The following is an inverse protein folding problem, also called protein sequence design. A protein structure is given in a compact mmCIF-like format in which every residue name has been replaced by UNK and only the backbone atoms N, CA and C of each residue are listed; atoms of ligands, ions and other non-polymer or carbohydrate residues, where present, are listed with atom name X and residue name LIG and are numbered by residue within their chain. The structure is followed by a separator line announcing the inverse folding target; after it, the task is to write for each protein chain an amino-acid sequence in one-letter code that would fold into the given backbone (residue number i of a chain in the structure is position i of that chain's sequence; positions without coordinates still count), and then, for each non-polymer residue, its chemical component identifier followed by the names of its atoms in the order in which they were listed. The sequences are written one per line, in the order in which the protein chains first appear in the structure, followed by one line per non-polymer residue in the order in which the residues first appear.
data_IF_002620040406
#
_entry.id   IF_002620040406
#
_cell.length_a   1.000
_cell.length_b   1.000
_cell.length_c   1.000
_cell.angle_alpha   90.00
_cell.angle_beta   90.00
_cell.angle_gamma   90.00
#
_symmetry.space_group_name_H-M   'P 1'
#
loop_
_entity.id
_entity.type
_entity.pdbx_description
1 polymer ?
#
# COMPACT_ATOMS: atom_id res chain seq x y z
N UNK A 1 2.15 -26.16 10.27
CA UNK A 1 1.85 -24.95 9.88
C UNK A 1 2.99 -23.57 11.01
N UNK A 2 3.01 -24.32 11.96
CA UNK A 2 3.37 -23.47 13.28
C UNK A 2 4.94 -23.41 12.84
N UNK A 3 5.92 -24.34 12.56
CA UNK A 3 7.26 -24.37 11.87
C UNK A 3 7.13 -23.35 10.76
N UNK A 4 7.23 -23.44 9.64
CA UNK A 4 6.97 -22.60 8.62
C UNK A 4 6.68 -21.53 9.01
N UNK A 5 6.00 -20.74 9.49
CA UNK A 5 5.68 -19.67 10.31
C UNK A 5 6.64 -18.69 10.70
N UNK A 6 7.49 -19.79 11.83
CA UNK A 6 8.68 -19.18 12.54
C UNK A 6 10.11 -19.19 11.55
N UNK A 7 10.31 -20.23 10.82
CA UNK A 7 10.96 -19.96 10.10
C UNK A 7 11.33 -18.80 8.92
N UNK A 8 10.09 -18.47 8.46
CA UNK A 8 9.41 -17.36 7.63
C UNK A 8 9.83 -15.61 8.07
N UNK A 9 9.54 -15.99 9.86
CA UNK A 9 9.49 -14.74 10.77
C UNK A 9 11.25 -14.38 10.69
N UNK A 10 11.75 -15.60 10.64
CA UNK A 10 13.90 -15.65 11.35
C UNK A 10 14.26 -15.07 9.95
N UNK A 11 14.10 -15.71 8.70
CA UNK A 11 14.44 -15.24 7.60
C UNK A 11 13.95 -13.74 7.42
N UNK A 12 12.89 -12.99 7.47
CA UNK A 12 13.01 -11.57 7.88
C UNK A 12 13.51 -10.74 8.37
N UNK A 13 13.70 -11.41 9.44
CA UNK A 13 14.44 -10.66 11.02
C UNK A 13 16.22 -10.41 10.09
N UNK A 14 16.57 -11.51 10.32
CA UNK A 14 17.96 -11.83 9.51
C UNK A 14 17.93 -10.83 8.48
N UNK A 15 17.31 -10.81 7.60
CA UNK A 15 17.18 -9.83 6.21
C UNK A 15 17.19 -8.35 6.26
N UNK A 16 16.59 -7.62 7.51
CA UNK A 16 16.21 -6.62 8.12
C UNK A 16 17.59 -6.21 8.89
N UNK A 17 18.24 -7.27 10.08
CA UNK A 17 18.70 -6.86 10.92
C UNK A 17 20.62 -6.98 10.09
N UNK A 18 20.24 -7.64 8.90
CA UNK A 18 21.63 -8.35 8.29
C UNK A 18 21.94 -9.55 8.74
N UNK A 19 23.12 -10.13 7.82
CA UNK A 19 23.76 -11.91 8.33
C UNK A 19 24.99 -11.33 8.73
N UNK A 20 25.66 -11.34 10.04
CA UNK A 20 27.20 -11.53 9.99
C UNK A 20 27.53 -12.80 9.59
N UNK A 21 28.33 -12.47 8.01
CA UNK A 21 29.41 -14.00 8.13
C UNK A 21 30.12 -13.80 8.46
N UNK A 22 30.13 -15.15 9.55
CA UNK A 22 31.36 -16.05 10.73
C UNK A 22 32.25 -16.36 9.17
N UNK A 23 33.55 -15.43 8.56
CA UNK A 23 34.33 -16.12 7.86
C UNK A 23 34.47 -17.17 7.82
N UNK A 24 34.61 -18.30 6.70
CA UNK A 24 35.26 -19.32 6.88
C UNK A 24 36.98 -18.81 7.32
N UNK A 25 37.25 -19.11 8.83
CA UNK A 25 38.79 -19.62 9.33
C UNK A 25 39.21 -20.24 8.07
N UNK A 26 39.86 -20.33 6.98
CA UNK A 26 40.97 -20.95 6.40
C UNK A 26 42.06 -20.50 6.90
N UNK A 27 42.65 -21.20 7.68
CA UNK A 27 44.30 -21.31 8.13
C UNK A 27 45.06 -20.75 7.26
N UNK A 28 45.34 -19.37 7.23
CA UNK A 28 46.82 -18.63 6.73
C UNK A 28 46.89 -17.30 7.83
N UNK A 29 47.84 -17.75 8.71
CA UNK A 29 48.54 -16.22 9.14
C UNK A 29 48.81 -15.24 8.45
N UNK A 30 48.53 -14.08 8.53
CA UNK A 30 49.42 -12.73 8.78
C UNK A 30 48.82 -11.67 8.09
N UNK A 31 48.66 -10.58 9.31
CA UNK A 31 48.44 -9.58 9.33
C UNK A 31 46.86 -9.17 9.20
N UNK A 32 46.52 -9.06 10.74
CA UNK A 32 45.65 -7.98 11.31
C UNK A 32 45.27 -6.65 10.92
N UNK A 33 44.56 -6.15 9.88
CA UNK A 33 43.66 -4.77 10.04
C UNK A 33 42.45 -5.64 10.26
N UNK A 34 42.12 -5.04 11.82
CA UNK A 34 40.56 -5.81 12.28
C UNK A 34 39.53 -5.64 11.22
N UNK A 35 39.51 -6.53 10.08
CA UNK A 35 38.06 -6.46 9.72
C UNK A 35 36.74 -6.75 10.38
N UNK A 36 35.92 -6.16 10.45
CA UNK A 36 34.68 -6.67 11.38
C UNK A 36 34.38 -7.09 10.36
N UNK A 37 32.93 -8.26 10.56
CA UNK A 37 32.56 -9.38 9.66
C UNK A 37 31.49 -8.29 9.31
N UNK A 38 31.67 -8.01 8.02
CA UNK A 38 30.84 -7.23 6.88
C UNK A 38 29.23 -8.07 6.78
N UNK A 39 28.53 -7.58 7.72
CA UNK A 39 26.62 -7.97 8.04
C UNK A 39 26.17 -7.39 6.69
N UNK A 40 26.08 -8.36 5.94
CA UNK A 40 25.20 -8.52 4.99
C UNK A 40 23.95 -7.48 5.21
N UNK A 41 23.32 -6.06 5.03
CA UNK A 41 22.30 -5.80 5.57
C UNK A 41 21.45 -5.56 4.35
N UNK A 42 20.87 -6.31 3.63
CA UNK A 42 20.05 -6.02 2.24
C UNK A 42 19.21 -4.99 2.21
N UNK A 43 18.40 -5.08 3.52
CA UNK A 43 17.61 -4.05 3.78
C UNK A 43 17.71 -2.66 3.62
N UNK A 44 19.34 -2.19 4.08
CA UNK A 44 20.14 -1.09 3.82
C UNK A 44 21.20 -1.03 2.61
N UNK A 45 20.81 -1.81 1.69
CA UNK A 45 21.50 -1.82 0.83
C UNK A 45 21.74 -0.95 -0.15
N UNK A 46 22.63 0.09 -0.91
CA UNK A 46 22.83 1.10 -1.65
C UNK A 46 22.03 0.75 -2.91
N UNK A 47 21.96 -0.48 -3.30
CA UNK A 47 21.32 -1.51 -4.85
C UNK A 47 19.61 -1.36 -4.18
N UNK A 48 18.86 -0.34 -5.19
CA UNK A 48 17.94 -0.22 -5.12
C UNK A 48 17.46 -1.60 -5.15
N UNK A 49 17.33 -2.45 -6.31
CA UNK A 49 16.40 -3.78 -6.82
C UNK A 49 16.42 -4.53 -5.44
N UNK A 50 17.63 -4.35 -4.19
CA UNK A 50 18.21 -5.41 -3.15
C UNK A 50 17.31 -5.17 -2.10
N UNK A 51 17.52 -3.46 -1.92
CA UNK A 51 16.44 -3.41 -0.78
C UNK A 51 14.99 -2.99 -0.87
N UNK A 52 14.57 -2.84 -2.64
CA UNK A 52 13.16 -3.47 -2.58
C UNK A 52 12.75 -4.54 -1.93
N UNK A 53 13.67 -5.49 -2.64
CA UNK A 53 13.03 -7.18 -3.00
C UNK A 53 13.08 -7.58 -1.40
N UNK A 54 14.06 -6.75 -0.56
CA UNK A 54 14.00 -7.49 0.83
C UNK A 54 13.16 -6.63 1.83
N UNK A 55 12.71 -5.60 1.23
CA UNK A 55 11.99 -4.59 1.87
C UNK A 55 10.64 -5.41 2.11
N UNK A 56 10.41 -5.77 0.72
CA UNK A 56 8.27 -6.61 0.57
C UNK A 56 8.96 -7.64 1.08
N UNK A 57 10.49 -8.41 1.64
CA UNK A 57 10.22 -10.03 2.02
C UNK A 57 10.39 -9.65 3.59
N UNK A 58 10.51 -8.53 4.16
CA UNK A 58 10.27 -7.90 5.66
C UNK A 58 8.85 -7.79 6.18
N UNK A 59 8.58 -7.03 4.72
CA UNK A 59 6.27 -7.10 4.90
C UNK A 59 5.83 -8.25 4.87
N UNK A 60 6.38 -9.17 3.70
CA UNK A 60 5.70 -10.42 3.91
C UNK A 60 5.87 -11.44 5.27
N UNK A 61 6.94 -11.10 6.28
CA UNK A 61 7.40 -12.32 6.74
C UNK A 61 7.64 -11.80 8.48
N UNK A 62 7.54 -10.67 8.15
CA UNK A 62 7.73 -9.90 9.98
C UNK A 62 6.50 -9.75 10.34
N UNK A 63 6.22 -9.63 11.74
CA UNK A 63 5.20 -9.60 12.49
C UNK A 63 5.03 -8.16 13.62
N UNK A 64 6.78 -7.31 13.65
CA UNK A 64 6.60 -6.81 14.56
C UNK A 64 6.20 -5.49 14.06
N UNK A 65 5.90 -4.75 14.83
CA UNK A 65 4.78 -3.32 14.08
C UNK A 65 6.17 -2.32 13.59
N UNK A 66 7.21 -2.32 14.90
CA UNK A 66 8.28 -0.80 14.52
C UNK A 66 9.31 -1.61 12.85
N UNK A 67 9.33 -3.07 13.18
CA UNK A 67 10.29 -3.39 11.71
C UNK A 67 9.34 -3.05 10.65
N UNK A 68 8.00 -3.32 10.50
CA UNK A 68 7.04 -3.01 9.36
C UNK A 68 6.61 -1.71 9.28
N UNK A 69 6.58 -0.84 9.98
CA UNK A 69 6.77 0.55 10.02
C UNK A 69 7.95 0.72 9.40
N UNK A 70 9.36 0.63 9.43
CA UNK A 70 10.92 1.05 9.10
C UNK A 70 10.24 0.36 7.34
N UNK A 71 10.18 -0.67 7.25
CA UNK A 71 10.20 -1.15 6.09
C UNK A 71 8.94 -0.61 5.12
N UNK A 72 7.79 -0.16 5.95
CA UNK A 72 6.78 0.97 4.94
C UNK A 72 7.64 2.15 4.75
N UNK A 73 8.11 3.10 5.43
CA UNK A 73 9.08 4.05 5.18
C UNK A 73 10.64 4.25 4.24
N UNK A 74 11.02 2.82 4.11
CA UNK A 74 11.97 2.38 3.26
C UNK A 74 10.94 2.33 1.50
N UNK A 75 9.99 1.31 1.86
CA UNK A 75 9.13 1.33 0.59
C UNK A 75 8.61 2.81 -0.21
N UNK A 76 7.85 3.53 0.76
CA UNK A 76 7.49 4.61 0.66
C UNK A 76 8.61 6.03 0.01
N UNK A 77 9.68 5.70 0.44
CA UNK A 77 11.46 6.26 -0.53
C UNK A 77 11.40 6.36 -1.55
N UNK A 78 11.33 5.10 -1.53
CA UNK A 78 12.38 3.99 -2.88
C UNK A 78 10.73 4.63 -4.34
N UNK A 79 9.38 4.60 -3.93
CA UNK A 79 8.06 4.91 -4.53
C UNK A 79 8.29 6.27 -5.02
N UNK A 80 9.16 7.07 -4.61
CA UNK A 80 9.27 8.09 -5.52
C UNK A 80 9.68 8.49 -6.65
N UNK A 81 10.59 7.51 -6.84
CA UNK A 81 11.13 7.32 -8.16
C UNK A 81 10.97 6.65 -8.79
N UNK A 82 10.77 6.44 -10.44
CA UNK A 82 9.95 5.50 -11.19
C UNK A 82 10.50 4.36 -11.21
N UNK A 83 12.13 3.92 -10.84
CA UNK A 83 12.75 2.84 -11.21
C UNK A 83 11.64 2.05 -9.93
N UNK A 84 11.53 2.77 -8.91
CA UNK A 84 10.86 2.31 -7.34
C UNK A 84 9.25 1.52 -7.83
N UNK A 85 8.96 2.47 -8.91
CA UNK A 85 7.35 2.06 -9.35
C UNK A 85 7.83 0.81 -10.15
N UNK A 86 8.40 0.99 -11.06
CA UNK A 86 8.92 -0.48 -11.87
C UNK A 86 8.89 -1.86 -10.72
N UNK A 87 9.89 -1.56 -10.45
CA UNK A 87 10.10 -2.79 -8.95
C UNK A 87 8.66 -3.42 -8.13
N UNK A 88 7.75 -1.66 -8.24
CA UNK A 88 7.09 -2.51 -7.18
C UNK A 88 6.02 -3.09 -8.28
N UNK A 89 5.72 -2.96 -9.32
CA UNK A 89 5.07 -3.81 -10.63
C UNK A 89 5.73 -5.38 -10.71
N UNK A 90 6.96 -5.17 -10.89
CA UNK A 90 8.06 -6.45 -11.23
C UNK A 90 7.46 -8.04 -10.45
N UNK A 91 7.73 -6.75 -8.87
CA UNK A 91 7.33 -7.91 -8.00
C UNK A 91 6.44 -8.13 -6.94
N UNK A 92 5.06 -7.49 -7.91
CA UNK A 92 3.45 -7.83 -7.79
C UNK A 92 3.39 -7.59 -6.09
N UNK A 93 3.93 -6.37 -6.07
CA UNK A 93 3.96 -5.88 -4.82
C UNK A 93 2.29 -5.57 -4.30
N UNK A 94 1.24 -5.10 -4.82
CA UNK A 94 0.19 -5.06 -4.00
C UNK A 94 -0.27 -5.80 -3.20
N UNK A 95 -0.72 -7.22 -3.61
CA UNK A 95 -1.10 -8.10 -2.30
C UNK A 95 0.13 -8.75 -1.01
N UNK A 96 1.16 -8.18 -1.11
CA UNK A 96 1.68 -7.59 -0.06
C UNK A 96 1.47 -6.91 1.07
N UNK A 97 1.21 -5.66 0.24
CA UNK A 97 0.57 -4.34 0.94
C UNK A 97 -0.56 -4.38 1.58
N UNK A 98 -1.41 -4.94 0.56
CA UNK A 98 -2.54 -5.35 1.05
C UNK A 98 -3.14 -6.16 2.07
N UNK A 99 -2.34 -7.06 2.83
CA UNK A 99 -2.43 -7.33 3.88
C UNK A 99 -1.74 -7.03 4.70
N UNK A 100 -1.68 -5.74 4.83
CA UNK A 100 -1.30 -4.84 5.90
C UNK A 100 -2.28 -4.03 6.22
N UNK A 101 -3.59 -3.79 4.89
CA UNK A 101 -4.82 -2.85 5.04
C UNK A 101 -5.46 -3.14 6.34
N UNK A 102 -5.08 -3.32 7.85
CA UNK A 102 -6.32 -3.57 8.71
C UNK A 102 -6.40 -2.69 9.58
N UNK A 103 -7.74 -2.51 9.91
CA UNK A 103 -8.03 -1.61 11.18
C UNK A 103 -7.11 -1.58 12.61
N UNK A 104 -7.34 -2.78 12.73
CA UNK A 104 -6.21 -3.14 14.24
C UNK A 104 -4.69 -2.49 14.13
N UNK A 105 -3.81 -2.08 13.06
CA UNK A 105 -3.07 -0.89 13.74
C UNK A 105 -3.01 0.15 11.93
N UNK A 106 -3.38 1.13 13.13
CA UNK A 106 -3.62 2.48 12.92
C UNK A 106 -2.53 2.97 12.23
N UNK A 107 -1.07 2.90 12.59
CA UNK A 107 -0.30 3.64 11.95
C UNK A 107 0.29 2.80 10.32
N UNK A 108 0.34 1.45 10.75
CA UNK A 108 0.90 0.45 9.68
C UNK A 108 -0.21 0.57 8.25
N UNK A 109 -1.32 0.93 8.51
CA UNK A 109 -2.68 1.19 7.98
C UNK A 109 -2.34 2.26 7.25
N UNK A 110 -2.02 3.30 8.00
CA UNK A 110 -1.40 4.41 7.05
C UNK A 110 -0.47 4.65 6.16
N UNK A 111 0.88 3.84 6.80
CA UNK A 111 1.90 4.12 5.76
C UNK A 111 2.03 3.01 4.74
N UNK A 112 0.83 1.62 4.59
CA UNK A 112 0.46 0.71 3.27
C UNK A 112 -0.57 1.94 2.71
N UNK A 113 -0.99 2.68 3.19
CA UNK A 113 -2.10 3.63 2.22
C UNK A 113 -1.25 4.16 1.37
N UNK A 114 -0.45 5.06 2.09
CA UNK A 114 0.44 5.80 1.49
C UNK A 114 1.91 5.16 0.21
N UNK A 115 1.74 3.87 0.64
CA UNK A 115 2.82 3.42 -0.54
C UNK A 115 2.07 3.43 -1.46
N UNK A 116 0.65 2.88 -1.13
CA UNK A 116 -0.12 2.69 -2.74
C UNK A 116 -0.38 4.18 -3.12
N UNK A 117 -0.79 5.01 -2.37
CA UNK A 117 -0.60 6.60 -3.06
C UNK A 117 0.60 7.14 -4.16
N UNK A 118 1.62 6.65 -3.46
CA UNK A 118 2.75 6.87 -4.13
C UNK A 118 2.76 6.30 -5.45
N UNK A 119 2.41 4.86 -6.02
CA UNK A 119 1.99 4.32 -7.20
C UNK A 119 0.71 5.63 -8.12
N UNK A 120 0.08 6.40 -7.02
CA UNK A 120 -1.31 7.05 -8.17
C UNK A 120 -0.62 8.85 -8.40
N UNK A 121 0.81 9.27 -8.18
CA UNK A 121 1.71 10.11 -8.41
C UNK A 121 1.48 9.80 -10.33
N UNK A 122 0.96 10.82 -11.09
CA UNK A 122 1.25 10.62 -12.70
C UNK A 122 2.61 10.79 -12.64
N UNK A 123 2.51 9.30 -13.54
CA UNK A 123 3.90 8.89 -14.38
C UNK A 123 3.43 7.69 -15.09
N UNK A 124 4.37 6.86 -15.94
CA UNK A 124 3.97 6.14 -17.23
C UNK A 124 3.02 4.76 -16.12
N UNK A 125 3.95 4.33 -14.70
CA UNK A 125 3.74 3.24 -14.17
C UNK A 125 1.97 3.75 -13.35
N UNK A 126 1.04 4.65 -13.71
CA UNK A 126 -0.22 4.89 -13.12
C UNK A 126 -1.32 3.73 -13.51
N UNK A 127 -1.28 3.77 -14.87
CA UNK A 127 -2.11 2.99 -15.53
C UNK A 127 -1.56 1.65 -15.22
N UNK A 128 -0.63 0.93 -15.92
CA UNK A 128 -0.11 -0.65 -14.97
C UNK A 128 -0.38 -0.84 -13.53
N UNK A 129 -0.30 -0.10 -12.50
CA UNK A 129 -1.05 -0.25 -11.25
C UNK A 129 -2.65 -0.01 -11.20
N UNK A 130 -2.75 0.75 -11.74
CA UNK A 130 -4.80 0.55 -11.35
C UNK A 130 -4.81 -0.62 -12.14
N UNK A 131 -4.44 -0.68 -13.15
CA UNK A 131 -4.75 -2.38 -13.62
C UNK A 131 -4.49 -3.41 -12.58
N UNK A 132 -3.56 -3.49 -12.26
CA UNK A 132 -3.16 -4.77 -10.92
C UNK A 132 -3.91 -4.42 -10.14
N UNK A 133 -4.41 -3.35 -9.12
CA UNK A 133 -5.76 -2.88 -8.56
C UNK A 133 -6.99 -3.12 -9.02
N UNK A 134 -7.11 -3.32 -10.20
CA UNK A 134 -8.57 -3.79 -10.56
C UNK A 134 -8.72 -5.59 -10.35
N UNK A 135 -8.59 -6.33 -9.38
CA UNK A 135 -8.89 -7.01 -9.03
C UNK A 135 -9.63 -7.24 -7.73
N UNK A 136 -10.13 -8.77 -7.76
CA UNK A 136 -11.36 -8.87 -6.61
C UNK A 136 -10.32 -8.73 -5.05
N UNK A 137 -8.85 -9.17 -4.79
CA UNK A 137 -8.35 -9.30 -3.63
C UNK A 137 -8.81 -7.40 -3.28
N UNK A 138 -8.06 -6.63 -4.05
CA UNK A 138 -8.09 -5.10 -3.33
C UNK A 138 -9.63 -4.80 -3.24
N UNK A 139 -10.58 -4.92 -3.98
CA UNK A 139 -11.88 -4.32 -3.67
C UNK A 139 -12.98 -5.22 -2.73
N UNK A 140 -12.08 -6.29 -2.10
CA UNK A 140 -12.52 -7.02 -1.05
C UNK A 140 -12.18 -6.31 -0.01
N UNK A 141 -10.64 -6.15 0.17
CA UNK A 141 -9.65 -5.36 0.95
C UNK A 141 -10.49 -3.92 1.38
N UNK A 142 -10.84 -3.09 0.74
CA UNK A 142 -11.30 -1.86 0.48
C UNK A 142 -12.97 -1.93 1.34
N UNK A 143 -13.51 -3.53 0.63
CA UNK A 143 -15.05 -3.80 1.47
C UNK A 143 -14.69 -3.54 2.92
N UNK A 144 -13.88 -4.54 3.47
CA UNK A 144 -14.01 -5.03 5.01
C UNK A 144 -13.01 -3.53 5.19
N UNK A 145 -12.49 -2.80 4.82
CA UNK A 145 -11.63 -1.41 5.53
C UNK A 145 -12.80 -0.59 5.71
N UNK A 146 -13.57 -0.25 4.42
CA UNK A 146 -14.80 0.69 4.68
C UNK A 146 -15.76 0.33 5.69
N UNK A 147 -16.12 -0.91 5.79
CA UNK A 147 -17.14 -1.36 7.33
C UNK A 147 -16.70 -1.06 8.64
N UNK A 148 -15.47 -0.59 8.76
CA UNK A 148 -14.58 -0.45 10.03
C UNK A 148 -15.35 0.55 10.85
N UNK A 149 -15.63 0.66 12.00
CA UNK A 149 -16.94 1.55 12.73
C UNK A 149 -16.10 2.97 13.16
N UNK A 150 -14.59 2.90 13.28
CA UNK A 150 -13.55 3.89 13.48
C UNK A 150 -12.84 3.87 12.27
N UNK A 151 -12.94 3.62 11.19
CA UNK A 151 -12.14 4.24 10.23
C UNK A 151 -11.61 5.46 10.48
N UNK A 152 -10.26 5.77 10.74
CA UNK A 152 -10.11 7.08 10.32
C UNK A 152 -9.99 8.00 8.69
N UNK A 153 -10.69 9.16 9.28
CA UNK A 153 -10.80 10.03 8.38
C UNK A 153 -9.67 10.86 7.09
N UNK A 154 -8.69 10.87 7.54
CA UNK A 154 -7.74 11.16 6.91
C UNK A 154 -7.09 9.42 6.10
N UNK A 155 -7.39 8.57 6.45
CA UNK A 155 -7.33 7.08 5.71
C UNK A 155 -8.12 7.27 4.41
N UNK A 156 -9.82 7.33 5.04
CA UNK A 156 -10.95 7.29 4.10
C UNK A 156 -10.61 8.34 2.89
N UNK A 157 -9.90 9.18 3.09
CA UNK A 157 -9.43 10.47 1.94
C UNK A 157 -8.60 9.79 1.27
N UNK A 158 -7.26 9.57 1.74
CA UNK A 158 -6.44 8.85 0.81
C UNK A 158 -7.18 7.72 0.32
N UNK A 159 -7.79 6.84 0.82
CA UNK A 159 -8.31 4.90 0.02
C UNK A 159 -9.00 6.04 -0.76
N UNK A 160 -9.87 6.72 -0.54
CA UNK A 160 -11.00 7.70 -2.18
C UNK A 160 -10.35 8.21 -2.86
N UNK A 161 -8.79 8.97 -3.41
CA UNK A 161 -8.21 9.09 -4.32
C UNK A 161 -8.12 7.58 -4.90
N UNK A 162 -7.69 6.61 -4.31
CA UNK A 162 -7.20 5.20 -5.11
C UNK A 162 -8.58 4.51 -5.54
N UNK A 163 -9.73 4.90 -4.80
CA UNK A 163 -11.31 4.46 -5.26
C UNK A 163 -11.61 5.23 -6.40
N UNK A 164 -11.30 6.67 -6.60
CA UNK A 164 -12.03 7.68 -7.14
C UNK A 164 -11.20 7.23 -8.39
N UNK A 165 -9.99 7.23 -8.99
CA UNK A 165 -9.32 6.66 -9.78
C UNK A 165 -9.58 5.37 -10.47
N UNK A 166 -9.62 4.18 -10.10
CA UNK A 166 -10.34 3.01 -10.21
C UNK A 166 -11.49 3.21 -10.86
N UNK A 167 -12.41 4.42 -10.29
CA UNK A 167 -13.68 4.35 -10.77
C UNK A 167 -13.86 4.34 -12.35
N UNK A 168 -13.02 5.14 -12.75
CA UNK A 168 -12.88 5.72 -14.28
C UNK A 168 -12.26 4.63 -15.19
N UNK A 169 -12.17 3.44 -14.65
CA UNK A 169 -11.43 1.96 -15.47
C UNK A 169 -13.74 1.38 -15.60
N UNK A 170 -13.90 1.24 -16.86
CA UNK A 170 -15.38 1.32 -17.07
C UNK A 170 -15.63 -0.35 -16.50
N UNK A 171 -14.77 -0.85 -17.18
CA UNK A 171 -14.62 -2.58 -16.50
C UNK A 171 -14.83 -2.71 -14.60
N UNK A 172 -14.22 -2.13 -14.05
CA UNK A 172 -13.87 -2.12 -12.76
C UNK A 172 -15.48 -1.82 -12.01
N UNK A 173 -16.94 -1.30 -12.78
CA UNK A 173 -18.03 -1.19 -12.25
C UNK A 173 -18.46 -2.37 -11.62
N UNK A 174 -18.45 -3.33 -12.09
CA UNK A 174 -18.62 -4.89 -11.36
C UNK A 174 -18.00 -5.00 -10.66
N UNK A 175 -16.58 -4.53 -9.83
CA UNK A 175 -16.22 -4.84 -8.76
C UNK A 175 -16.56 -3.92 -7.83
N UNK A 176 -16.91 -2.58 -7.66
CA UNK A 176 -17.43 -2.12 -7.07
C UNK A 176 -18.95 -2.37 -6.45
N UNK A 177 -19.76 -2.94 -7.29
CA UNK A 177 -21.07 -4.04 -7.31
C UNK A 177 -20.56 -4.91 -6.39
N UNK A 178 -19.85 -6.26 -7.04
CA UNK A 178 -19.40 -7.20 -6.18
C UNK A 178 -19.43 -6.87 -4.75
N UNK A 179 -18.27 -5.84 -4.49
CA UNK A 179 -17.81 -5.94 -3.01
C UNK A 179 -18.52 -5.18 -2.55
N UNK A 180 -19.94 -4.33 -2.78
CA UNK A 180 -20.74 -2.91 -2.34
C UNK A 180 -20.15 -1.67 -1.70
N UNK A 181 -18.76 -1.76 -2.28
CA UNK A 181 -17.85 -0.53 -1.95
C UNK A 181 -18.79 0.65 -2.90
N UNK A 182 -19.24 0.86 -3.49
CA UNK A 182 -20.53 1.91 -4.17
C UNK A 182 -21.51 2.69 -2.93
N UNK A 183 -22.36 1.40 -2.76
CA UNK A 183 -23.30 1.25 -1.58
C UNK A 183 -22.65 2.44 -0.10
N UNK A 184 -21.51 1.42 0.12
CA UNK A 184 -20.48 2.33 1.43
C UNK A 184 -20.23 4.01 1.38
N UNK A 185 -19.78 3.81 -0.06
CA UNK A 185 -19.23 5.29 -0.29
C UNK A 185 -20.48 6.37 -0.72
N UNK A 186 -21.69 6.17 -0.94
CA UNK A 186 -22.85 6.19 -1.02
C UNK A 186 -23.19 6.89 0.64
N UNK A 187 -23.21 6.31 1.57
CA UNK A 187 -23.61 6.68 2.81
C UNK A 187 -22.27 7.30 3.43
N UNK A 188 -20.99 7.28 3.54
CA UNK A 188 -20.13 7.89 3.67
C UNK A 188 -20.34 9.43 2.91
N UNK A 189 -20.76 9.61 1.66
CA UNK A 189 -20.91 10.93 1.13
C UNK A 189 -22.45 11.41 1.75
N UNK A 190 -23.78 10.76 2.01
CA UNK A 190 -24.14 11.52 2.72
C UNK A 190 -24.14 11.83 4.31
N UNK A 191 -23.39 11.28 5.08
CA UNK A 191 -22.71 11.46 5.97
C UNK A 191 -21.53 12.39 6.67
N UNK A 192 -20.71 12.45 5.47
CA UNK A 192 -19.52 13.39 5.35
C UNK A 192 -19.68 15.02 5.58
N UNK A 193 -19.17 15.65 6.67
CA UNK A 193 -19.32 17.07 6.69
C UNK A 193 -18.45 17.50 5.26
N UNK A 194 -19.33 18.91 4.97
CA UNK A 194 -19.10 19.33 3.74
C UNK A 194 -17.41 20.68 3.54
N UNK A 195 -16.93 20.62 4.79
CA UNK A 195 -15.69 20.98 5.11
C UNK A 195 -14.63 20.07 4.55
N UNK A 196 -14.93 19.10 4.76
CA UNK A 196 -14.12 17.83 3.85
C UNK A 196 -14.18 17.87 2.66
N UNK A 197 -13.61 19.15 2.14
CA UNK A 197 -14.26 18.79 0.42
C UNK A 197 -13.51 17.89 -0.50
N UNK A 198 -12.16 17.35 -0.15
CA UNK A 198 -11.56 16.77 -0.63
C UNK A 198 -12.16 15.43 -0.96
N UNK A 199 -12.25 14.50 0.72
CA UNK A 199 -13.13 13.87 0.59
C UNK A 199 -14.35 13.63 -0.28
N UNK A 200 -14.97 15.23 -0.15
CA UNK A 200 -16.66 14.77 -0.72
C UNK A 200 -16.47 15.22 -2.39
N UNK A 201 -15.25 15.91 -2.89
CA UNK A 201 -14.64 16.00 -4.22
C UNK A 201 -14.61 14.40 -4.86
N UNK A 202 -13.44 13.60 -4.27
CA UNK A 202 -13.62 11.95 -4.06
C UNK A 202 -14.86 11.10 -4.11
N UNK A 203 -15.65 11.26 -3.32
CA UNK A 203 -16.72 10.56 -3.69
C UNK A 203 -17.31 10.61 -4.41
N UNK A 204 -17.75 12.26 -4.78
CA UNK A 204 -19.19 12.78 -5.83
C UNK A 204 -18.37 11.94 -6.87
N UNK A 205 -17.30 12.32 -7.77
CA UNK A 205 -16.40 11.95 -8.78
C UNK A 205 -16.31 9.92 -8.58
N UNK A 206 -16.44 9.81 -7.86
CA UNK A 206 -16.45 8.08 -7.57
C UNK A 206 -18.14 7.93 -8.52
N UNK A 207 -18.88 8.16 -7.40
CA UNK A 207 -20.28 7.94 -7.58
C UNK A 207 -20.83 7.95 -9.08
N UNK A 208 -20.35 9.54 -10.05
CA UNK A 208 -20.50 10.19 -10.86
C UNK A 208 -19.94 8.68 -12.14
N UNK A 209 -18.69 8.47 -11.62
CA UNK A 209 -18.18 7.26 -12.72
C UNK A 209 -19.19 5.95 -12.69
N UNK A 210 -19.54 5.97 -11.57
CA UNK A 210 -20.30 4.67 -11.81
C UNK A 210 -21.92 4.82 -11.81
N UNK A 211 -22.48 6.11 -12.05
CA UNK A 211 -23.65 6.10 -12.47
C UNK A 211 -24.33 6.42 -11.68
N UNK A 212 -23.96 6.66 -10.12
CA UNK A 212 -25.24 6.46 -9.23
C UNK A 212 -25.14 7.79 -8.82
N UNK A 213 -24.86 8.86 -9.11
CA UNK A 213 -25.45 10.51 -9.39
C UNK A 213 -26.45 10.53 -10.43
N UNK A 214 -27.84 10.75 -10.43
CA UNK A 214 -27.95 11.27 -11.36
C UNK A 214 -27.47 13.19 -11.45
N UNK A 215 -27.11 13.75 -12.54
CA UNK A 215 -26.90 15.51 -12.34
C UNK A 215 -28.15 15.81 -11.63
N UNK A 216 -27.82 16.47 -10.44
CA UNK A 216 -28.94 17.60 -9.71
C UNK A 216 -28.07 18.67 -10.42
N UNK A 217 -27.87 18.89 -11.84
CA UNK A 217 -28.07 20.04 -12.56
C UNK A 217 -28.77 21.52 -11.83
N UNK A 218 -27.70 22.01 -11.08
CA UNK A 218 -28.63 23.20 -10.29
C UNK A 218 -29.82 23.94 -10.74
N UNK A 219 -30.90 23.30 -10.13
CA UNK A 219 -32.27 24.25 -10.44
C UNK A 219 -32.61 24.35 -8.78
N UNK A 220 -31.33 25.44 -8.80
CA UNK A 220 -31.44 26.32 -7.40
C UNK A 220 -32.25 27.47 -7.86
N UNK A 221 -33.78 27.53 -8.47
CA UNK A 221 -34.27 28.69 -7.59
C UNK A 221 -33.94 30.58 -8.61
N UNK A 222 -34.58 29.79 -9.78
CA UNK A 222 -35.07 31.22 -10.31
C UNK A 222 -36.45 30.39 -10.49
N UNK A 223 -37.32 31.45 -9.67
CA UNK A 223 -39.27 31.33 -9.07
C UNK A 223 -39.24 32.47 -9.46
N UNK A 224 -40.10 33.43 -9.96
CA UNK A 224 -40.65 33.76 -11.26
C UNK A 224 -40.85 35.94 -10.84
#
# INVERSE_FOLDING_TARGET
HSTMTSTLRRLGEDIFKGVVTKGLQDNSFEHSVESKPKTAAFFKSSSLPLRFLSTLIVLKTVTQADLLAQAFDSLCLDLKADEGKNLFLECQAVPVVLSHLKVSSKGLLSSAIDSLLQMTVESRFLQPFLEVCSCSLFFRTCSVLLRGPKLDLHILEKLSIILQKLSKIKSNKKLFELFTVHLMLQEIQRTTHPEHAFLCINLNSTLFNLGLTKCNSLAASANP
#
